data_IF_882907208926
#
_entry.id   IF_882907208926
#
_cell.length_a   1.000
_cell.length_b   1.000
_cell.length_c   1.000
_cell.angle_alpha   90.00
_cell.angle_beta   90.00
_cell.angle_gamma   90.00
#
_symmetry.space_group_name_H-M   'P 1'
#
loop_
_entity.id
_entity.type
_entity.pdbx_description
1 polymer ?
#
# COMPACT_ATOMS: atom_id res chain seq x y z
N UNK A 1 8.86 -61.72 26.26
CA UNK A 1 7.59 -60.87 26.02
C UNK A 1 8.34 -59.24 27.79
N UNK A 2 9.46 -58.85 27.12
CA UNK A 2 9.56 -58.31 25.63
C UNK A 2 8.15 -57.89 24.93
N UNK A 3 7.08 -56.99 25.72
CA UNK A 3 6.11 -55.94 25.30
C UNK A 3 5.30 -55.20 26.60
N UNK A 4 5.29 -53.91 26.60
CA UNK A 4 4.96 -53.07 27.01
C UNK A 4 6.08 -52.21 28.09
N UNK A 5 7.11 -51.67 26.96
CA UNK A 5 7.33 -49.96 27.71
C UNK A 5 7.39 -49.45 25.97
N UNK A 6 5.79 -48.57 26.35
CA UNK A 6 5.77 -47.65 25.57
C UNK A 6 6.67 -46.50 25.04
N UNK A 7 7.14 -46.33 23.99
CA UNK A 7 8.12 -45.11 23.66
C UNK A 7 7.45 -43.82 24.02
N UNK A 8 7.54 -43.49 25.10
CA UNK A 8 7.54 -42.14 25.62
C UNK A 8 8.82 -41.25 25.09
N UNK A 9 9.15 -40.38 24.10
CA UNK A 9 9.98 -39.44 23.59
C UNK A 9 10.92 -39.69 22.63
N UNK A 10 10.20 -38.94 21.47
CA UNK A 10 10.53 -38.63 20.44
C UNK A 10 10.66 -37.02 20.56
N UNK A 11 10.82 -36.31 21.61
CA UNK A 11 11.05 -34.80 21.88
C UNK A 11 12.30 -34.95 22.58
N UNK A 12 13.34 -35.11 21.52
CA UNK A 12 14.96 -35.10 21.60
C UNK A 12 15.36 -33.64 22.64
N UNK A 13 14.67 -32.61 23.26
CA UNK A 13 14.86 -31.57 23.98
C UNK A 13 15.09 -30.95 22.66
N UNK A 14 15.92 -30.81 21.74
CA UNK A 14 16.22 -29.57 20.84
C UNK A 14 14.96 -28.77 20.15
N UNK A 15 13.83 -28.74 20.55
CA UNK A 15 12.53 -28.39 20.50
C UNK A 15 12.82 -28.52 18.43
N UNK A 16 11.28 -28.00 18.07
CA UNK A 16 10.83 -27.52 16.52
C UNK A 16 12.40 -26.75 16.35
N UNK A 17 12.67 -27.78 14.58
CA UNK A 17 13.63 -26.97 13.86
C UNK A 17 13.48 -25.76 13.15
N UNK A 18 13.40 -24.78 13.89
CA UNK A 18 13.57 -23.12 13.07
C UNK A 18 13.92 -23.21 12.12
N UNK A 19 13.48 -23.33 11.38
CA UNK A 19 13.36 -23.16 9.50
C UNK A 19 13.75 -21.91 9.09
N UNK A 20 14.29 -21.90 8.11
CA UNK A 20 15.10 -20.44 7.24
C UNK A 20 13.63 -19.99 7.06
N UNK A 21 12.60 -20.56 6.73
CA UNK A 21 11.59 -19.94 6.73
C UNK A 21 10.69 -19.17 7.29
N UNK A 22 10.75 -19.39 8.76
CA UNK A 22 10.20 -19.05 10.13
C UNK A 22 10.72 -18.13 10.29
N UNK A 23 12.56 -17.82 10.35
CA UNK A 23 13.07 -17.17 10.18
C UNK A 23 12.96 -15.48 9.26
N UNK A 24 12.48 -15.85 8.38
CA UNK A 24 12.30 -15.15 7.21
C UNK A 24 10.69 -14.22 8.09
N UNK A 25 9.83 -15.34 8.13
CA UNK A 25 8.52 -14.83 8.47
C UNK A 25 8.35 -13.86 10.04
N UNK A 26 9.75 -14.28 10.72
CA UNK A 26 9.48 -13.52 11.80
C UNK A 26 9.90 -12.39 11.95
N UNK A 27 11.14 -12.26 10.29
CA UNK A 27 12.12 -11.00 10.62
C UNK A 27 10.97 -9.86 9.84
N UNK A 28 9.91 -10.28 8.86
CA UNK A 28 8.99 -9.53 7.98
C UNK A 28 8.21 -8.97 9.27
N UNK A 29 6.95 -9.95 9.88
CA UNK A 29 5.51 -9.49 10.50
C UNK A 29 6.20 -9.55 11.92
N UNK A 30 7.11 -10.28 12.74
CA UNK A 30 7.20 -10.01 13.84
C UNK A 30 8.45 -8.88 14.56
N UNK A 31 9.35 -8.56 13.63
CA UNK A 31 10.52 -8.15 13.87
C UNK A 31 10.19 -6.37 13.10
N UNK A 32 9.15 -6.80 11.94
CA UNK A 32 9.27 -5.53 11.10
C UNK A 32 10.11 -5.08 10.28
N UNK A 33 11.10 -5.83 10.17
CA UNK A 33 12.19 -5.47 8.72
C UNK A 33 12.26 -5.36 7.80
N UNK A 34 11.60 -4.04 7.65
CA UNK A 34 11.22 -4.09 5.83
C UNK A 34 12.52 -3.53 4.96
N UNK A 35 13.58 -3.58 5.47
CA UNK A 35 15.08 -2.91 5.02
C UNK A 35 15.57 -3.66 3.35
N UNK A 36 14.83 -5.23 3.56
CA UNK A 36 15.38 -5.84 2.51
C UNK A 36 14.68 -6.01 1.71
N UNK A 37 14.52 -5.37 0.25
CA UNK A 37 13.72 -5.20 -1.08
C UNK A 37 13.73 -7.13 -1.33
N UNK A 38 14.40 -8.16 -0.85
CA UNK A 38 14.22 -9.07 -1.21
C UNK A 38 13.71 -9.81 -0.03
N UNK A 39 13.59 -9.53 1.18
CA UNK A 39 12.41 -10.33 1.85
C UNK A 39 11.07 -9.41 1.60
N UNK A 40 11.11 -8.20 1.19
CA UNK A 40 9.90 -7.41 0.90
C UNK A 40 9.22 -8.33 -0.07
N UNK A 41 10.23 -8.45 -1.61
CA UNK A 41 9.22 -9.14 -2.26
C UNK A 41 8.98 -10.66 -2.17
N UNK A 42 9.86 -11.57 -1.37
CA UNK A 42 9.71 -13.19 -0.91
C UNK A 42 8.18 -13.20 -0.26
N UNK A 43 8.04 -11.90 0.72
CA UNK A 43 6.52 -12.06 1.45
C UNK A 43 5.53 -11.95 0.74
N UNK A 44 5.97 -10.64 -0.21
CA UNK A 44 4.61 -10.17 -0.93
C UNK A 44 4.56 -11.65 -2.13
N UNK A 45 5.44 -12.59 -2.60
CA UNK A 45 4.35 -13.26 -3.22
C UNK A 45 3.81 -14.20 -2.67
N UNK A 46 4.52 -14.54 -1.51
CA UNK A 46 3.92 -16.21 -0.21
C UNK A 46 2.44 -15.32 -0.17
N UNK A 47 1.93 -14.44 -0.16
CA UNK A 47 0.73 -13.46 0.75
C UNK A 47 0.40 -12.80 0.01
N UNK A 48 0.32 -13.20 -1.70
CA UNK A 48 -0.35 -12.11 -2.52
C UNK A 48 -1.71 -12.19 -2.55
N UNK A 49 -2.13 -13.23 -1.87
CA UNK A 49 -3.96 -13.16 -1.98
C UNK A 49 -4.11 -12.86 -0.62
N UNK A 50 -3.30 -12.73 0.50
CA UNK A 50 -3.78 -11.98 1.34
C UNK A 50 -3.12 -10.59 2.15
N UNK A 51 -3.68 -9.71 0.98
CA UNK A 51 -2.74 -8.35 0.78
C UNK A 51 -2.85 -7.61 1.60
N UNK A 52 -3.90 -8.33 2.56
CA UNK A 52 -4.25 -6.79 3.56
C UNK A 52 -2.70 -6.66 4.79
N UNK A 53 -2.45 -8.00 5.27
CA UNK A 53 -1.50 -8.26 5.89
C UNK A 53 0.23 -6.93 5.50
N UNK A 54 -0.09 -7.49 4.71
CA UNK A 54 0.72 -6.71 3.37
C UNK A 54 0.91 -5.10 3.41
N UNK A 55 -0.28 -4.45 3.06
CA UNK A 55 -0.32 -3.14 3.22
C UNK A 55 -0.85 -2.39 4.14
N UNK A 56 -0.84 -3.02 5.06
CA UNK A 56 -1.54 -2.64 6.89
C UNK A 56 0.22 -1.92 7.60
N UNK A 57 1.02 -2.82 6.48
CA UNK A 57 2.63 -2.37 7.32
C UNK A 57 3.10 -0.66 6.57
N UNK A 58 2.88 -0.85 5.33
CA UNK A 58 3.30 0.42 4.83
C UNK A 58 3.57 1.44 5.61
N UNK A 59 1.90 1.88 6.15
CA UNK A 59 2.40 2.91 7.20
C UNK A 59 2.30 2.72 8.73
N UNK A 60 3.31 3.43 9.69
CA UNK A 60 3.14 3.10 10.92
C UNK A 60 3.61 4.42 11.67
N UNK A 61 3.82 4.25 12.75
CA UNK A 61 3.70 5.37 13.97
C UNK A 61 5.17 4.86 14.53
N UNK A 62 6.06 6.14 14.75
CA UNK A 62 6.66 6.07 15.97
C UNK A 62 6.82 6.26 16.93
N UNK A 63 6.97 6.01 18.57
CA UNK A 63 7.04 6.42 19.73
C UNK A 63 6.66 7.41 19.75
N UNK A 64 6.51 8.49 19.23
CA UNK A 64 6.67 9.93 19.17
C UNK A 64 6.04 10.84 18.28
N UNK A 65 4.85 9.47 17.91
CA UNK A 65 3.75 10.19 17.44
C UNK A 65 3.66 10.32 15.93
N UNK A 66 4.55 10.20 15.43
CA UNK A 66 5.66 10.76 13.78
C UNK A 66 5.23 9.80 12.91
N UNK A 67 4.94 9.68 11.46
CA UNK A 67 4.44 9.12 10.70
C UNK A 67 5.52 8.35 10.31
N UNK A 68 5.91 6.68 9.95
CA UNK A 68 6.77 6.37 9.31
C UNK A 68 6.00 6.00 8.15
N UNK A 69 6.83 5.62 6.90
CA UNK A 69 6.27 5.14 5.74
C UNK A 69 7.59 4.63 4.96
N UNK A 70 6.79 2.79 4.90
CA UNK A 70 7.81 1.92 4.70
C UNK A 70 7.78 1.80 3.36
N UNK A 71 8.64 2.78 2.37
CA UNK A 71 8.84 3.08 1.09
C UNK A 71 9.43 1.95 0.50
N UNK A 72 10.24 0.89 0.84
CA UNK A 72 10.47 -0.26 0.09
C UNK A 72 9.48 -1.46 0.00
N UNK A 73 8.47 -1.35 0.58
CA UNK A 73 7.06 -2.23 0.72
C UNK A 73 6.17 -1.44 -0.75
N UNK A 74 6.13 0.01 -0.42
CA UNK A 74 5.33 0.25 -1.88
C UNK A 74 6.06 -0.01 -3.19
N UNK A 75 7.24 0.43 -2.98
CA UNK A 75 8.56 0.17 -4.17
C UNK A 75 8.27 -1.44 -4.71
N UNK A 76 8.09 -2.37 -3.65
CA UNK A 76 7.88 -3.56 -3.89
C UNK A 76 6.62 -3.86 -4.60
N UNK A 77 5.27 -3.08 -3.93
CA UNK A 77 4.30 -3.52 -5.00
C UNK A 77 4.22 -2.62 -6.78
N UNK A 78 4.96 -1.86 -6.23
CA UNK A 78 5.00 -1.06 -8.06
C UNK A 78 6.11 -2.13 -9.28
N UNK A 79 6.86 -2.58 -8.22
CA UNK A 79 8.35 -3.77 -9.00
C UNK A 79 6.87 -4.99 -9.64
N UNK A 80 5.96 -5.23 -8.94
CA UNK A 80 4.94 -6.58 -9.08
C UNK A 80 3.73 -5.96 -10.12
N UNK A 81 3.13 -4.44 -10.04
CA UNK A 81 2.75 -4.10 -10.54
C UNK A 81 2.79 -4.13 -12.06
N UNK A 82 2.18 -4.78 -13.29
CA UNK A 82 2.27 -4.23 -15.17
C UNK A 82 1.06 -3.95 -15.41
N UNK A 83 1.23 -3.72 -17.00
CA UNK A 83 0.29 -2.75 -17.52
C UNK A 83 -0.92 -4.07 -17.90
N UNK A 84 -1.07 -5.22 -17.46
CA UNK A 84 -2.15 -6.16 -17.37
C UNK A 84 -1.88 -6.89 -16.09
N UNK A 85 -1.94 -6.60 -15.28
CA UNK A 85 -1.74 -7.00 -13.75
C UNK A 85 -1.61 -5.69 -12.69
N UNK A 86 -2.70 -5.23 -12.60
CA UNK A 86 -2.53 -4.32 -11.29
C UNK A 86 -3.58 -4.68 -10.45
N UNK A 87 -4.41 -5.39 -10.38
CA UNK A 87 -5.58 -5.71 -9.29
C UNK A 87 -4.65 -5.49 -7.98
N UNK A 88 -3.64 -6.03 -7.55
CA UNK A 88 -2.91 -5.82 -6.11
C UNK A 88 -2.76 -4.07 -5.88
N UNK A 89 -1.94 -3.09 -7.30
CA UNK A 89 -2.35 -1.75 -6.83
C UNK A 89 -3.35 -1.12 -6.68
N UNK A 90 -4.56 -1.36 -7.71
CA UNK A 90 -5.70 -0.56 -7.39
C UNK A 90 -6.86 -1.32 -6.55
N UNK A 91 -6.93 -2.81 -6.43
CA UNK A 91 -7.81 -3.65 -5.69
C UNK A 91 -7.58 -3.47 -4.33
N UNK A 92 -5.76 -3.63 -4.21
CA UNK A 92 -5.51 -3.62 -2.58
C UNK A 92 -5.08 -2.62 -1.99
N UNK A 93 -3.91 -1.61 -2.65
CA UNK A 93 -2.79 -0.55 -2.33
C UNK A 93 -4.24 0.54 -2.29
N UNK A 94 -4.41 0.85 -3.34
CA UNK A 94 -5.04 1.70 -3.62
C UNK A 94 -6.20 2.12 -2.78
N UNK A 95 -7.16 0.71 -2.57
CA UNK A 95 -8.02 0.74 -1.75
C UNK A 95 -7.88 1.09 -0.31
N UNK A 96 -7.29 0.46 -0.06
CA UNK A 96 -6.32 0.13 1.81
C UNK A 96 -5.97 1.79 1.79
N UNK A 97 -5.53 2.87 1.03
CA UNK A 97 -5.23 4.45 1.52
C UNK A 97 -6.42 5.04 0.92
N UNK A 98 -7.16 4.45 0.28
CA UNK A 98 -8.35 5.71 0.17
C UNK A 98 -9.86 5.28 1.65
N UNK A 99 -9.49 3.94 1.98
CA UNK A 99 -10.20 3.56 3.47
C UNK A 99 -9.59 4.04 4.61
N UNK A 100 -8.46 3.80 4.89
CA UNK A 100 -7.62 4.77 5.72
C UNK A 100 -7.62 6.07 5.91
N UNK A 101 -7.86 6.65 4.84
CA UNK A 101 -8.14 8.28 4.80
C UNK A 101 -9.48 8.20 4.93
N UNK A 102 -10.55 7.68 4.52
CA UNK A 102 -11.73 7.84 5.04
C UNK A 102 -12.06 6.99 6.50
N UNK A 103 -11.29 6.83 7.02
CA UNK A 103 -11.04 5.51 8.79
C UNK A 103 -12.95 4.92 8.19
N UNK A 104 -13.30 4.49 7.15
CA UNK A 104 -13.76 3.25 6.62
C UNK A 104 -13.53 1.76 7.12
N UNK A 105 -14.64 0.99 7.57
CA UNK A 105 -14.46 -0.06 8.39
C UNK A 105 -13.05 -0.23 9.61
N UNK A 106 -13.18 1.26 9.77
CA UNK A 106 -12.15 1.19 10.88
C UNK A 106 -10.60 0.44 10.82
N UNK A 107 -10.23 0.92 9.35
CA UNK A 107 -8.69 1.01 8.27
C UNK A 107 -8.09 1.81 9.19
N UNK A 108 -8.52 2.90 9.68
CA UNK A 108 -7.65 3.87 10.99
C UNK A 108 -6.99 2.88 11.64
N UNK A 109 -6.69 2.15 11.82
CA UNK A 109 -6.59 1.41 13.19
C UNK A 109 -5.72 2.06 14.17
N UNK A 110 -4.53 3.21 13.20
CA UNK A 110 -3.33 3.59 13.83
C UNK A 110 -3.72 4.92 14.82
N UNK A 111 -5.17 5.10 14.56
CA UNK A 111 -5.41 6.91 14.76
C UNK A 111 -4.51 8.03 13.91
N UNK A 112 -4.20 8.10 12.85
CA UNK A 112 -3.47 8.54 11.89
C UNK A 112 -4.42 9.76 11.79
N UNK A 113 -3.46 11.53 12.15
CA UNK A 113 -4.05 12.69 12.37
C UNK A 113 -4.48 13.16 10.84
N UNK A 114 -5.09 14.12 10.46
CA UNK A 114 -5.00 14.76 9.56
C UNK A 114 -3.90 15.17 8.73
N UNK A 115 -2.70 15.38 9.25
CA UNK A 115 -1.23 16.18 9.04
C UNK A 115 -0.77 14.49 8.21
N UNK A 116 -1.17 13.41 9.24
CA UNK A 116 -0.61 12.03 8.97
C UNK A 116 -1.50 11.19 7.78
N UNK A 117 -2.24 11.80 7.38
CA UNK A 117 -3.42 11.44 6.60
C UNK A 117 -2.91 11.58 5.17
N UNK A 118 -2.73 13.19 5.06
CA UNK A 118 -1.90 13.46 4.26
C UNK A 118 -1.00 14.13 3.41
N UNK A 119 0.37 13.07 4.38
CA UNK A 119 1.48 12.75 4.33
C UNK A 119 1.27 11.20 3.67
N UNK A 120 0.42 10.42 4.23
CA UNK A 120 -0.04 9.35 3.36
C UNK A 120 -0.64 9.17 2.03
N UNK A 121 -1.43 10.30 1.95
CA UNK A 121 -1.79 10.91 0.29
C UNK A 121 -0.84 11.12 -0.55
N UNK A 122 0.52 11.57 0.12
CA UNK A 122 1.19 12.40 -0.89
C UNK A 122 2.38 11.32 -1.31
N UNK A 123 2.61 10.41 -0.35
CA UNK A 123 3.21 8.78 -0.99
C UNK A 123 2.52 8.15 -1.77
N UNK A 124 1.03 8.09 -1.44
CA UNK A 124 0.23 7.42 -2.69
C UNK A 124 0.41 8.09 -4.32
N UNK A 125 -0.12 9.51 -3.72
CA UNK A 125 -0.15 9.97 -5.29
C UNK A 125 0.98 9.98 -5.88
N UNK A 126 2.68 10.14 -5.36
CA UNK A 126 3.51 10.00 -5.78
C UNK A 126 3.55 8.38 -6.61
N UNK A 127 3.51 7.72 -6.21
CA UNK A 127 3.72 6.35 -6.28
C UNK A 127 2.55 6.01 -7.30
N UNK A 128 1.21 6.45 -7.66
CA UNK A 128 0.14 6.39 -8.76
C UNK A 128 0.70 7.16 -9.91
N UNK A 129 1.22 7.94 -9.62
CA UNK A 129 1.80 9.39 -10.62
C UNK A 129 2.78 8.26 -11.46
N UNK A 130 4.17 7.67 -10.80
CA UNK A 130 5.18 6.88 -11.45
C UNK A 130 4.39 5.96 -12.47
N UNK A 131 3.39 5.77 -11.69
CA UNK A 131 2.33 4.34 -12.44
C UNK A 131 1.94 4.22 -13.60
N UNK A 132 1.26 5.46 -13.36
CA UNK A 132 0.34 5.88 -14.60
C UNK A 132 0.91 6.55 -15.82
N UNK A 133 2.27 6.91 -15.86
CA UNK A 133 3.57 7.53 -16.54
C UNK A 133 4.18 6.23 -16.80
N UNK A 134 4.56 5.10 -16.09
CA UNK A 134 4.99 4.03 -16.67
C UNK A 134 4.23 2.92 -17.35
N UNK A 135 3.10 3.49 -17.06
CA UNK A 135 2.06 2.19 -17.86
C UNK A 135 0.63 3.10 -18.84
N UNK A 136 0.84 4.27 -19.44
CA UNK A 136 0.17 5.20 -19.98
C UNK A 136 -0.33 4.74 -21.29
N UNK A 137 0.16 4.00 -21.86
CA UNK A 137 -0.62 3.33 -22.60
C UNK A 137 -1.44 2.60 -22.80
N UNK A 138 -1.60 1.66 -21.16
CA UNK A 138 -2.64 0.80 -21.33
C UNK A 138 -3.56 1.83 -20.19
N UNK A 139 -3.59 2.64 -20.00
CA UNK A 139 -4.60 3.56 -19.70
C UNK A 139 -5.48 4.17 -21.13
N UNK A 140 -4.83 4.43 -21.89
CA UNK A 140 -5.09 4.90 -23.33
C UNK A 140 -6.26 3.45 -23.93
N UNK A 141 -5.81 2.58 -23.47
CA UNK A 141 -6.23 1.26 -24.27
C UNK A 141 -7.14 0.80 -23.58
N UNK A 142 -7.76 1.26 -22.30
CA UNK A 142 -9.16 1.26 -21.39
C UNK A 142 -8.70 -0.05 -20.91
N UNK A 143 -7.16 -0.67 -20.07
CA UNK A 143 -6.74 -1.72 -19.36
C UNK A 143 -6.94 -1.54 -18.08
N UNK A 144 -6.43 0.03 -17.69
CA UNK A 144 -6.41 0.43 -16.96
C UNK A 144 -7.88 1.58 -16.57
N UNK A 145 -7.67 1.92 -15.35
CA UNK A 145 -9.50 2.88 -15.07
C UNK A 145 -8.04 4.43 -15.23
N UNK A 146 -9.15 4.87 -16.23
CA UNK A 146 -8.74 6.32 -16.91
C UNK A 146 -8.76 7.59 -15.64
N UNK A 147 -9.72 6.83 -14.34
CA UNK A 147 -9.59 8.04 -13.33
C UNK A 147 -8.54 7.60 -12.19
N UNK A 148 -7.83 8.63 -12.04
CA UNK A 148 -6.42 7.86 -11.01
C UNK A 148 -7.80 7.84 -9.45
N UNK A 149 -6.95 6.98 -9.19
CA UNK A 149 -7.90 7.31 -7.19
C UNK A 149 -7.31 8.35 -6.48
N UNK A 150 -6.04 8.95 -6.69
CA UNK A 150 -5.43 10.25 -6.36
C UNK A 150 -6.62 11.12 -6.41
N UNK A 151 -7.45 11.35 -7.48
CA UNK A 151 -8.73 12.07 -8.26
C UNK A 151 -9.60 11.88 -7.11
N UNK A 152 -10.00 10.58 -6.96
CA UNK A 152 -10.81 9.82 -6.02
C UNK A 152 -10.93 10.05 -4.67
N UNK A 153 -9.84 10.32 -4.40
CA UNK A 153 -9.00 10.98 -2.79
C UNK A 153 -9.58 11.89 -2.71
N UNK A 154 -9.34 12.68 -3.62
CA UNK A 154 -9.19 14.53 -3.79
C UNK A 154 -10.74 15.18 -3.79
N UNK A 155 -11.80 14.45 -4.32
CA UNK A 155 -12.81 14.68 -4.61
C UNK A 155 -14.06 14.47 -3.08
N UNK A 156 -13.06 13.53 -2.54
CA UNK A 156 -14.19 12.97 -1.66
C UNK A 156 -13.60 13.29 -0.04
N UNK A 157 -11.74 13.08 0.03
CA UNK A 157 -11.44 13.62 0.92
C UNK A 157 -10.68 15.22 1.03
N UNK A 158 -11.80 15.87 0.67
CA UNK A 158 -11.27 17.22 0.19
C UNK A 158 -10.48 18.08 1.92
N UNK A 159 -10.47 17.16 3.04
CA UNK A 159 -10.06 18.27 4.04
C UNK A 159 -8.72 17.82 3.98
N UNK A 160 -8.31 16.51 3.49
CA UNK A 160 -6.93 15.79 3.68
C UNK A 160 -5.80 16.26 2.65
N UNK A 161 -6.92 16.71 1.38
CA UNK A 161 -6.07 17.01 0.45
C UNK A 161 -6.14 18.62 0.35
N UNK A 162 -6.71 19.45 1.22
CA UNK A 162 -6.52 20.58 0.65
C UNK A 162 -5.57 21.09 2.43
N UNK A 163 -5.32 20.11 3.30
CA UNK A 163 -4.00 20.14 3.86
C UNK A 163 -3.21 19.62 3.25
N UNK A 164 -2.78 18.58 2.89
CA UNK A 164 -1.44 18.52 1.84
C UNK A 164 -1.33 19.87 0.94
N UNK A 165 -1.91 20.34 -0.06
CA UNK A 165 -1.69 21.64 -0.56
C UNK A 165 -1.46 22.21 -0.03
N UNK A 166 -1.57 23.09 1.21
CA UNK A 166 -1.51 24.25 2.06
C UNK A 166 -0.29 23.94 2.61
N UNK A 167 0.29 22.74 2.86
CA UNK A 167 1.62 22.38 3.11
C UNK A 167 3.06 21.75 2.23
N UNK A 168 2.46 22.33 1.12
CA UNK A 168 3.34 22.33 -0.36
C UNK A 168 3.61 20.60 -0.64
N UNK A 169 2.18 20.10 -0.30
CA UNK A 169 2.43 18.13 -0.22
C UNK A 169 3.63 17.58 0.18
N UNK A 170 4.40 18.64 1.59
CA UNK A 170 4.99 18.03 2.09
C UNK A 170 6.25 18.11 1.70
N UNK A 171 6.78 18.39 0.40
CA UNK A 171 7.61 18.08 -0.93
C UNK A 171 7.87 16.70 -1.36
N UNK A 172 7.02 16.27 -0.77
CA UNK A 172 7.00 14.50 -1.26
C UNK A 172 6.24 14.29 -2.74
N UNK A 173 5.17 14.99 -3.12
CA UNK A 173 4.37 14.91 -4.28
C UNK A 173 4.92 16.50 -5.01
N UNK A 174 5.49 16.68 -6.00
CA UNK A 174 5.50 18.09 -6.91
C UNK A 174 4.28 18.37 -7.07
N UNK A 175 4.07 19.91 -6.99
CA UNK A 175 2.14 20.50 -7.70
C UNK A 175 1.66 20.42 -8.93
N UNK A 176 3.19 20.19 -9.85
CA UNK A 176 3.08 19.95 -11.22
C UNK A 176 2.64 18.57 -11.33
N UNK A 177 2.98 17.68 -10.78
CA UNK A 177 2.61 16.08 -10.43
C UNK A 177 0.92 16.34 -10.08
N UNK A 178 0.63 16.85 -8.87
CA UNK A 178 -0.80 16.92 -8.46
C UNK A 178 -1.33 17.64 -9.87
N UNK A 179 -1.45 18.61 -10.65
CA UNK A 179 -2.04 19.11 -10.83
C UNK A 179 -2.11 18.62 -12.55
N UNK A 180 -0.92 17.36 -13.00
CA UNK A 180 -1.26 16.92 -13.90
C UNK A 180 -2.40 15.65 -13.46
N UNK A 181 -2.61 14.99 -12.43
CA UNK A 181 -3.40 13.60 -12.14
C UNK A 181 -4.47 14.29 -11.86
N UNK A 182 -4.81 15.89 -11.48
CA UNK A 182 -5.97 16.40 -11.25
C UNK A 182 -6.89 16.39 -12.86
N UNK A 183 -5.75 17.17 -14.16
CA UNK A 183 -6.04 17.25 -15.25
C UNK A 183 -6.90 15.90 -15.74
N UNK A 184 -5.77 15.09 -15.36
CA UNK A 184 -6.10 13.58 -16.33
C UNK A 184 -7.24 13.19 -15.30
N UNK A 185 -7.44 13.14 -13.89
CA UNK A 185 -8.99 12.51 -13.96
C UNK A 185 -10.49 13.55 -13.97
N UNK A 186 -10.30 14.42 -13.81
CA UNK A 186 -11.10 15.61 -14.29
C UNK A 186 -11.78 16.12 -16.19
N UNK A 187 -10.73 15.73 -16.90
CA UNK A 187 -10.82 15.81 -17.91
C UNK A 187 -11.71 15.16 -18.55
N UNK A 188 -12.28 14.15 -18.66
CA UNK A 188 -13.87 13.88 -18.78
C UNK A 188 -14.81 14.15 -18.29
N UNK A 189 -14.93 15.20 -17.61
CA UNK A 189 -16.20 15.98 -17.33
C UNK A 189 -16.29 17.06 -17.96
N UNK A 190 -16.28 17.84 -18.88
CA UNK A 190 -16.26 18.57 -20.17
C UNK A 190 -16.73 18.35 -21.21
N UNK A 191 -17.15 17.75 -22.04
CA UNK A 191 -17.89 17.13 -22.99
C UNK A 191 -19.32 16.48 -22.96
N UNK A 192 -19.59 16.48 -22.10
CA UNK A 192 -21.21 16.40 -22.20
C UNK A 192 -22.55 17.26 -22.17
N UNK A 193 -23.22 17.84 -23.53
CA UNK A 193 -23.86 18.84 -23.36
C UNK A 193 -24.90 19.03 -21.91
N UNK A 194 -25.34 19.81 -21.81
CA UNK A 194 -26.07 20.39 -20.20
C UNK A 194 -27.57 19.32 -20.60
N UNK A 195 -28.39 19.20 -19.91
CA UNK A 195 -29.31 18.29 -20.23
C UNK A 195 -30.08 19.12 -20.60
N UNK A 196 -30.97 19.31 -21.64
CA UNK A 196 -32.29 20.49 -22.01
C UNK A 196 -33.25 20.40 -21.08
#
# INVERSE_FOLDING_TARGET
>A
LLENLQFQGDDDGLGTFYNGENILEDLFSSYNYYKSPMLNQWYFLKYKDEPYDFVNRIFDKAPNNNIIVHTLLIETIEKNTTGTNHDYYDDNFANYVYDLIRDENGMNSKHFTIEQKARIFCYFANSEYKMREKYRQYITSNVWDPMPWTCLIMLRCKEIYQYARTHKYFGISSPKMMEELEHEGFSDESDGPDPE
#
